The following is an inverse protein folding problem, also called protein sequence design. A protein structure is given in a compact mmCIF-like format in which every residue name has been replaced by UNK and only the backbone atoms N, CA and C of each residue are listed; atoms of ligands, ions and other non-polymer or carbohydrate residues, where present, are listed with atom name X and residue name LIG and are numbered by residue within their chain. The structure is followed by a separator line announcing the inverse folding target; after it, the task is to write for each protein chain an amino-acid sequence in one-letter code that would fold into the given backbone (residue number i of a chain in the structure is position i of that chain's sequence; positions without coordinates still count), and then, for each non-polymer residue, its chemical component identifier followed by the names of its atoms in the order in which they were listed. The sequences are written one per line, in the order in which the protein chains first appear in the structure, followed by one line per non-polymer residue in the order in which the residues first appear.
data_IF_993028502456
#
_entry.id   IF_993028502456
#
_cell.length_a   1.000
_cell.length_b   1.000
_cell.length_c   1.000
_cell.angle_alpha   90.00
_cell.angle_beta   90.00
_cell.angle_gamma   90.00
#
_symmetry.space_group_name_H-M   'P 1'
#
loop_
_entity.id
_entity.type
_entity.pdbx_description
1 polymer ?
#
# COMPACT_ATOMS: atom_id res chain seq x y z
N UNK A 1 16.74 -52.75 16.76
CA UNK A 1 17.40 -52.12 16.01
C UNK A 1 16.80 -51.78 14.34
N UNK A 2 15.66 -53.05 13.89
CA UNK A 2 15.70 -52.32 12.76
C UNK A 2 14.35 -51.25 12.66
N UNK A 3 13.46 -51.98 13.67
CA UNK A 3 12.36 -50.90 14.30
C UNK A 3 12.61 -48.97 14.25
N UNK A 4 13.81 -48.96 15.19
CA UNK A 4 14.37 -47.84 15.02
C UNK A 4 15.08 -47.44 13.97
N UNK A 5 15.50 -47.98 13.35
CA UNK A 5 16.17 -47.12 12.08
C UNK A 5 15.18 -46.56 11.09
N UNK A 6 14.16 -47.48 10.81
CA UNK A 6 12.50 -47.14 10.48
C UNK A 6 12.10 -45.63 10.30
N UNK A 7 12.04 -45.61 11.83
CA UNK A 7 11.08 -44.70 12.32
C UNK A 7 12.33 -43.40 12.35
N UNK A 8 13.44 -43.48 12.16
CA UNK A 8 14.24 -42.57 12.32
C UNK A 8 14.23 -41.99 11.05
N UNK A 9 14.11 -42.67 9.78
CA UNK A 9 14.41 -42.65 8.20
C UNK A 9 12.77 -41.91 8.24
N UNK A 10 12.19 -42.26 8.62
CA UNK A 10 10.76 -41.57 8.58
C UNK A 10 10.56 -40.10 8.86
N UNK A 11 11.04 -40.00 10.31
CA UNK A 11 11.42 -38.60 10.89
C UNK A 11 12.36 -37.53 9.94
N UNK A 12 13.16 -38.05 9.56
CA UNK A 12 14.44 -37.53 8.54
C UNK A 12 13.83 -36.85 7.39
N UNK A 13 12.78 -38.18 6.60
CA UNK A 13 11.84 -37.78 5.45
C UNK A 13 10.63 -37.03 6.05
N UNK A 14 10.13 -36.83 6.59
CA UNK A 14 9.19 -35.39 7.46
C UNK A 14 9.71 -34.50 7.43
N UNK A 15 10.74 -34.33 7.99
CA UNK A 15 10.99 -32.89 8.68
C UNK A 15 12.19 -32.33 6.83
N UNK A 16 12.38 -33.27 6.30
CA UNK A 16 12.98 -32.39 4.31
C UNK A 16 12.11 -32.04 3.66
N UNK A 17 10.64 -32.86 4.39
CA UNK A 17 9.52 -32.48 3.75
C UNK A 17 9.13 -31.25 4.19
N UNK A 18 8.53 -30.78 5.05
CA UNK A 18 8.13 -29.95 6.04
C UNK A 18 9.49 -28.44 5.72
N UNK A 19 10.67 -28.91 5.63
CA UNK A 19 11.46 -27.84 5.14
C UNK A 19 11.27 -27.24 3.66
N UNK A 20 11.30 -28.03 2.89
CA UNK A 20 10.64 -28.09 1.14
C UNK A 20 9.36 -27.42 1.91
N UNK A 21 8.27 -27.15 2.09
CA UNK A 21 7.18 -26.41 2.00
C UNK A 21 7.41 -25.34 2.82
N UNK A 22 8.11 -25.12 4.03
CA UNK A 22 8.49 -23.90 4.42
C UNK A 22 9.47 -22.94 3.39
N UNK A 23 10.08 -23.67 2.43
CA UNK A 23 11.29 -23.09 1.50
C UNK A 23 10.17 -22.61 0.55
N UNK A 24 9.34 -23.32 -0.13
CA UNK A 24 8.37 -22.87 -1.11
C UNK A 24 6.95 -22.14 -0.68
N UNK A 25 6.88 -21.44 0.38
CA UNK A 25 5.91 -20.28 1.08
C UNK A 25 5.89 -18.89 0.68
N UNK A 26 7.19 -18.67 -0.61
CA UNK A 26 7.22 -17.24 -0.83
C UNK A 26 6.96 -16.04 0.56
N UNK A 27 7.43 -16.70 1.17
CA UNK A 27 7.43 -15.96 2.96
C UNK A 27 8.96 -16.39 3.54
N UNK A 28 9.59 -14.84 3.76
CA UNK A 28 11.00 -15.34 5.02
C UNK A 28 10.35 -15.88 6.56
N UNK A 29 10.51 -16.47 7.04
CA UNK A 29 10.30 -16.80 8.02
C UNK A 29 11.44 -17.58 9.64
N UNK A 30 11.08 -16.29 10.20
CA UNK A 30 12.64 -17.16 11.20
C UNK A 30 11.45 -17.31 12.88
N UNK A 31 12.40 -18.22 13.34
CA UNK A 31 12.03 -19.01 14.98
C UNK A 31 12.76 -18.09 15.25
N UNK A 32 12.68 -17.86 16.58
CA UNK A 32 13.89 -17.28 17.83
C UNK A 32 13.39 -17.19 18.68
N UNK A 33 14.26 -17.50 19.85
CA UNK A 33 13.64 -17.72 21.56
C UNK A 33 13.47 -16.50 21.91
N UNK A 34 12.35 -16.84 22.98
CA UNK A 34 11.56 -15.68 23.43
C UNK A 34 12.22 -14.54 24.61
N UNK A 35 13.14 -15.30 24.96
CA UNK A 35 13.74 -14.49 25.85
C UNK A 35 15.85 -14.41 25.82
N UNK A 36 15.69 -14.76 24.39
CA UNK A 36 17.49 -14.32 24.13
C UNK A 36 17.31 -13.99 23.32
N UNK A 37 16.26 -13.90 21.93
CA UNK A 37 15.99 -13.40 20.78
C UNK A 37 17.31 -14.31 19.86
N UNK A 38 17.72 -15.50 20.37
CA UNK A 38 18.40 -16.30 19.31
C UNK A 38 17.68 -17.22 18.47
N UNK A 39 18.19 -17.41 17.39
CA UNK A 39 17.40 -17.60 16.13
C UNK A 39 17.67 -19.15 16.20
N UNK A 40 16.72 -19.91 16.25
CA UNK A 40 16.66 -20.87 16.42
C UNK A 40 16.32 -21.95 14.83
N UNK A 41 15.36 -21.04 13.87
CA UNK A 41 15.36 -21.80 12.63
C UNK A 41 15.17 -20.76 11.45
N UNK A 42 15.36 -20.66 10.54
CA UNK A 42 15.27 -19.58 9.66
C UNK A 42 15.20 -20.78 8.33
N UNK A 43 13.90 -19.99 7.42
CA UNK A 43 13.62 -21.07 6.14
C UNK A 43 14.50 -20.42 4.75
N UNK A 44 14.69 -21.08 3.74
CA UNK A 44 16.01 -20.45 2.68
C UNK A 44 15.57 -19.33 1.90
N UNK A 45 14.35 -18.65 2.56
CA UNK A 45 14.11 -16.76 1.63
C UNK A 45 14.70 -16.10 2.73
N UNK A 46 14.52 -16.03 4.28
CA UNK A 46 15.16 -15.79 5.50
C UNK A 46 16.12 -15.44 5.51
N UNK A 47 16.91 -16.83 5.01
CA UNK A 47 18.28 -16.46 4.99
C UNK A 47 19.21 -16.25 4.01
N UNK A 48 18.48 -15.84 2.24
CA UNK A 48 19.00 -15.76 1.21
C UNK A 48 18.87 -14.85 0.65
N UNK A 49 17.96 -13.96 0.88
CA UNK A 49 16.86 -12.39 0.67
C UNK A 49 17.26 -11.52 1.68
N UNK A 50 18.35 -11.10 1.22
CA UNK A 50 18.62 -9.75 2.10
C UNK A 50 18.14 -9.16 2.63
N UNK A 51 16.72 -8.71 1.99
CA UNK A 51 16.06 -7.14 2.13
C UNK A 51 14.70 -8.07 2.97
N UNK A 52 14.90 -9.13 3.04
CA UNK A 52 13.54 -10.11 4.09
C UNK A 52 14.25 -10.28 4.96
N UNK A 53 15.36 -10.80 5.57
CA UNK A 53 16.24 -10.75 6.51
C UNK A 53 16.32 -9.16 7.27
N UNK A 54 16.43 -8.58 7.16
CA UNK A 54 16.66 -6.77 7.08
C UNK A 54 15.82 -6.72 7.74
N UNK A 55 14.52 -6.94 6.84
CA UNK A 55 13.49 -6.37 7.76
C UNK A 55 12.89 -6.90 8.71
N UNK A 56 13.26 -8.43 8.79
CA UNK A 56 12.63 -9.47 10.09
C UNK A 56 13.26 -8.67 11.14
N UNK A 57 15.09 -8.18 10.89
CA UNK A 57 15.63 -8.29 12.25
C UNK A 57 15.55 -6.79 12.75
N UNK A 58 15.15 -5.68 11.95
CA UNK A 58 14.37 -4.08 12.21
C UNK A 58 13.44 -4.31 13.06
N UNK A 59 12.37 -5.58 12.73
CA UNK A 59 11.26 -5.68 13.42
C UNK A 59 11.31 -6.56 14.63
N UNK A 60 12.36 -7.14 14.44
CA UNK A 60 12.82 -7.78 16.02
C UNK A 60 13.21 -7.26 17.36
N UNK A 61 14.06 -5.94 16.70
CA UNK A 61 14.74 -5.01 17.58
C UNK A 61 13.87 -4.35 17.76
N UNK A 62 12.87 -3.91 17.16
CA UNK A 62 11.83 -2.86 17.76
C UNK A 62 11.48 -3.61 18.92
N UNK A 63 10.42 -5.40 19.06
CA UNK A 63 9.97 -6.40 19.76
C UNK A 63 10.62 -6.22 20.49
N UNK A 64 12.11 -6.52 20.93
CA UNK A 64 12.81 -6.76 21.85
C UNK A 64 13.25 -5.72 22.75
N UNK A 65 13.41 -4.78 22.22
CA UNK A 65 13.48 -3.26 22.58
C UNK A 65 12.48 -2.37 23.61
N UNK A 66 11.28 -2.67 22.93
CA UNK A 66 10.15 -1.96 23.72
C UNK A 66 9.37 -3.07 25.21
N UNK A 67 9.48 -2.62 25.72
CA UNK A 67 9.08 -3.12 27.25
C UNK A 67 7.39 -3.84 27.58
N UNK A 68 7.06 -3.65 26.00
CA UNK A 68 5.40 -4.27 25.43
C UNK A 68 5.77 -4.98 24.56
N UNK A 69 6.79 -6.44 24.83
CA UNK A 69 6.89 -7.39 23.57
C UNK A 69 5.46 -8.19 22.96
N UNK A 70 4.75 -7.83 24.44
CA UNK A 70 3.08 -8.51 24.66
C UNK A 70 1.95 -8.12 23.27
N UNK A 71 2.25 -6.39 22.77
CA UNK A 71 1.13 -6.22 22.35
C UNK A 71 1.49 -6.42 21.07
N UNK A 72 2.74 -6.95 20.35
CA UNK A 72 2.55 -7.27 18.84
C UNK A 72 2.79 -8.72 18.71
N UNK A 73 2.22 -9.21 19.20
CA UNK A 73 2.06 -10.59 19.33
C UNK A 73 0.67 -10.73 18.50
N UNK A 74 0.41 -11.71 17.38
CA UNK A 74 -0.70 -11.80 17.14
C UNK A 74 -1.28 -10.43 16.19
N UNK A 75 -0.27 -9.47 16.17
CA UNK A 75 -0.92 -8.22 14.79
C UNK A 75 -0.07 -8.78 13.99
N UNK A 76 -0.51 -8.21 12.77
CA UNK A 76 0.61 -7.87 11.82
C UNK A 76 0.53 -6.51 11.29
N UNK A 77 1.82 -5.97 10.75
CA UNK A 77 2.58 -4.67 10.52
C UNK A 77 3.05 -4.46 9.32
N UNK A 78 3.23 -3.24 8.54
CA UNK A 78 3.53 -3.31 7.32
C UNK A 78 4.88 -2.44 7.28
N UNK A 79 5.72 -2.84 6.98
CA UNK A 79 6.95 -2.55 6.36
C UNK A 79 7.42 -2.10 5.22
N UNK A 80 8.02 -0.36 5.14
CA UNK A 80 8.01 -0.12 3.90
C UNK A 80 9.89 -0.36 3.96
N UNK A 81 10.50 -1.03 3.40
CA UNK A 81 11.63 -1.30 3.17
C UNK A 81 12.35 0.09 2.53
N UNK A 82 13.03 0.97 3.05
CA UNK A 82 13.72 1.86 2.22
C UNK A 82 14.88 2.31 0.78
N UNK A 83 15.55 0.92 1.35
CA UNK A 83 16.83 0.51 0.29
C UNK A 83 16.64 -0.33 -0.80
N UNK A 84 15.83 -1.41 -0.61
CA UNK A 84 14.99 -2.01 -1.90
C UNK A 84 13.43 -1.29 -2.11
N UNK A 85 12.93 -0.57 -1.56
CA UNK A 85 11.44 -0.17 -1.94
C UNK A 85 10.70 -0.66 -1.82
N UNK A 86 10.50 -1.91 -1.38
CA UNK A 86 9.88 -3.29 -0.76
C UNK A 86 8.48 -3.00 0.33
N UNK A 87 7.79 -3.73 0.31
CA UNK A 87 6.43 -3.54 0.99
C UNK A 87 6.35 -4.98 1.70
N UNK A 88 6.36 -4.97 3.10
CA UNK A 88 6.32 -6.11 3.65
C UNK A 88 5.28 -6.52 4.35
N UNK A 89 4.46 -7.57 5.20
CA UNK A 89 3.64 -7.70 6.18
C UNK A 89 4.73 -8.59 6.88
N UNK A 90 4.82 -8.01 7.78
CA UNK A 90 5.39 -8.79 9.09
C UNK A 90 4.49 -9.37 10.03
N UNK A 91 4.27 -10.59 10.56
CA UNK A 91 3.43 -10.67 11.16
C UNK A 91 4.62 -11.51 12.10
N UNK A 92 3.60 -11.38 13.61
CA UNK A 92 4.28 -12.32 14.82
C UNK A 92 3.90 -13.18 15.67
N UNK A 93 4.14 -14.58 15.66
CA UNK A 93 3.38 -15.27 16.79
C UNK A 93 4.31 -16.18 17.88
N UNK A 94 3.24 -16.60 18.64
CA UNK A 94 4.14 -17.10 19.75
C UNK A 94 3.68 -18.77 19.42
N UNK A 95 4.50 -19.60 19.59
CA UNK A 95 4.59 -21.35 19.80
C UNK A 95 5.45 -21.82 20.52
N UNK A 96 5.20 -23.08 21.23
CA UNK A 96 6.14 -23.65 21.64
C UNK A 96 6.54 -24.97 21.15
N UNK A 97 8.35 -24.52 21.37
CA UNK A 97 9.11 -25.49 20.70
C UNK A 97 9.07 -26.49 21.15
N UNK A 98 9.80 -27.54 20.37
CA UNK A 98 9.88 -29.05 20.68
C UNK A 98 10.49 -29.18 21.91
N UNK A 99 11.21 -28.30 22.78
CA UNK A 99 11.96 -28.86 23.99
C UNK A 99 11.07 -28.13 25.39
N UNK A 100 9.79 -27.48 24.25
CA UNK A 100 8.61 -26.94 25.55
C UNK A 100 9.40 -25.53 26.28
N UNK A 101 10.37 -25.02 25.28
CA UNK A 101 10.45 -23.40 25.32
C UNK A 101 9.52 -22.51 24.50
N UNK A 102 9.25 -21.67 25.33
CA UNK A 102 8.85 -20.27 24.42
C UNK A 102 9.34 -19.70 23.20
N UNK A 103 8.56 -19.13 22.04
CA UNK A 103 9.35 -18.83 20.52
C UNK A 103 8.27 -17.91 20.34
N UNK A 104 9.03 -17.30 19.21
CA UNK A 104 8.46 -16.47 18.63
C UNK A 104 8.79 -16.47 17.25
N UNK A 105 7.78 -16.98 16.34
CA UNK A 105 7.55 -16.79 14.84
C UNK A 105 7.63 -15.87 14.55
N UNK A 106 8.38 -15.15 13.37
CA UNK A 106 8.09 -13.89 12.00
C UNK A 106 8.00 -14.39 11.11
N UNK A 107 7.18 -13.88 10.88
CA UNK A 107 6.75 -14.37 8.93
C UNK A 107 6.54 -12.87 8.21
N UNK A 108 7.45 -13.04 6.90
CA UNK A 108 7.44 -11.68 6.19
C UNK A 108 7.39 -11.90 5.27
N UNK A 109 6.21 -11.10 4.65
CA UNK A 109 5.82 -11.35 2.83
C UNK A 109 5.75 -10.11 2.55
N UNK A 110 6.39 -10.55 0.98
CA UNK A 110 5.90 -9.21 0.11
C UNK A 110 4.40 -8.94 -0.59
N UNK A 111 4.14 -7.35 0.10
CA UNK A 111 3.03 -6.71 -0.43
C UNK A 111 2.91 -5.73 -1.76
N UNK A 112 4.30 -6.01 -1.87
CA UNK A 112 4.83 -4.83 -3.00
C UNK A 112 3.74 -4.56 -3.97
N UNK A 113 3.40 -5.87 -4.57
CA UNK A 113 2.40 -6.02 -6.06
C UNK A 113 1.33 -5.42 -5.40
N UNK A 114 0.75 -6.26 -3.91
CA UNK A 114 -0.21 -5.73 -3.34
C UNK A 114 -0.61 -4.20 -3.54
N UNK A 115 0.11 -3.70 -2.69
CA UNK A 115 0.36 -2.24 -2.88
C UNK A 115 0.24 -1.11 -3.73
N UNK A 116 0.97 -1.78 -4.91
CA UNK A 116 0.51 -1.22 -6.34
C UNK A 116 -0.19 -1.23 -6.81
N UNK A 117 -1.03 -2.42 -6.57
CA UNK A 117 -2.25 -2.96 -7.24
C UNK A 117 -3.49 -2.12 -6.37
N UNK A 118 -3.53 -1.82 -4.89
CA UNK A 118 -4.15 -1.11 -4.35
C UNK A 118 -4.45 0.76 -4.57
N UNK A 119 -2.99 1.12 -4.63
CA UNK A 119 -2.73 2.51 -5.20
C UNK A 119 -3.33 2.47 -6.58
N UNK A 120 -3.32 1.77 -7.30
CA UNK A 120 -3.23 1.87 -8.77
C UNK A 120 -4.99 1.43 -9.09
N UNK A 121 -6.21 1.19 -8.03
CA UNK A 121 -7.35 0.93 -8.06
C UNK A 121 -7.79 2.17 -7.57
N UNK A 122 -6.99 3.10 -6.25
CA UNK A 122 -7.69 3.87 -5.73
C UNK A 122 -7.15 5.03 -6.76
N UNK A 123 -6.26 4.98 -7.33
CA UNK A 123 -6.19 6.12 -8.60
C UNK A 123 -7.17 5.67 -9.96
N UNK A 124 -7.44 4.93 -9.93
CA UNK A 124 -9.13 4.63 -11.23
C UNK A 124 -10.11 4.87 -10.74
N UNK A 125 -10.17 4.68 -9.10
CA UNK A 125 -11.78 5.36 -8.62
C UNK A 125 -11.95 6.54 -8.31
N UNK A 126 -10.28 6.82 -8.58
CA UNK A 126 -10.68 8.61 -8.29
C UNK A 126 -10.47 9.96 -9.18
N UNK A 127 -9.50 9.48 -10.70
CA UNK A 127 -9.11 10.11 -11.17
C UNK A 127 -9.93 9.94 -12.60
N UNK A 128 -9.50 10.57 -14.09
CA UNK A 128 -10.26 10.53 -14.81
C UNK A 128 -9.25 9.78 -15.58
N UNK A 129 -9.27 8.51 -16.76
CA UNK A 129 -8.11 8.03 -17.13
C UNK A 129 -8.18 8.91 -18.27
N UNK A 130 -8.21 9.46 -18.89
CA UNK A 130 -7.76 10.25 -20.05
C UNK A 130 -6.80 11.47 -20.24
N UNK A 131 -7.70 12.84 -19.10
CA UNK A 131 -7.06 13.49 -18.33
C UNK A 131 -6.11 13.79 -17.13
N UNK A 132 -6.29 12.66 -16.59
CA UNK A 132 -5.43 12.54 -14.80
C UNK A 132 -5.86 13.32 -14.06
N UNK A 133 -7.25 14.67 -14.63
CA UNK A 133 -7.62 15.15 -13.54
C UNK A 133 -8.69 14.19 -12.44
N UNK A 134 -9.07 14.62 -11.11
CA UNK A 134 -10.03 13.87 -10.46
C UNK A 134 -11.11 13.89 -11.72
N UNK A 135 -11.86 12.38 -10.67
CA UNK A 135 -13.36 12.68 -11.92
C UNK A 135 -14.50 12.81 -10.82
N UNK A 136 -16.07 12.94 -11.33
CA UNK A 136 -17.06 13.05 -10.70
C UNK A 136 -16.51 12.57 -9.18
N UNK A 137 -16.63 11.25 -9.16
CA UNK A 137 -17.07 10.68 -7.43
C UNK A 137 -15.64 11.65 -6.82
N UNK A 138 -14.66 11.73 -6.75
CA UNK A 138 -14.11 12.52 -6.46
C UNK A 138 -14.24 14.15 -6.26
N UNK A 139 -14.87 14.66 -7.09
CA UNK A 139 -15.21 16.07 -6.81
C UNK A 139 -16.60 16.07 -6.29
N UNK A 140 -17.07 15.03 -5.94
CA UNK A 140 -18.71 15.01 -5.30
C UNK A 140 -18.31 14.59 -3.04
N UNK A 141 -16.97 14.07 -3.24
CA UNK A 141 -16.29 13.90 -2.08
C UNK A 141 -15.95 15.07 -1.42
N UNK A 142 -15.05 15.76 -2.05
CA UNK A 142 -13.92 16.93 -1.70
C UNK A 142 -15.33 18.13 -1.76
N UNK A 143 -15.92 18.09 -2.38
CA UNK A 143 -17.25 19.82 -2.28
C UNK A 143 -17.48 19.20 -0.95
N UNK A 144 -18.26 17.82 -0.54
CA UNK A 144 -18.74 17.53 0.89
C UNK A 144 -18.14 17.94 1.84
N UNK A 145 -16.59 18.27 2.10
CA UNK A 145 -15.32 18.11 2.79
C UNK A 145 -15.47 19.63 2.68
N UNK A 146 -15.51 20.23 1.93
CA UNK A 146 -15.06 21.72 2.24
C UNK A 146 -16.51 22.37 2.57
N UNK A 147 -17.48 22.13 1.52
CA UNK A 147 -18.61 22.46 2.37
C UNK A 147 -18.73 22.67 4.17
N UNK A 148 -18.18 21.34 4.69
CA UNK A 148 -18.49 21.43 6.11
C UNK A 148 -17.17 22.43 6.85
N UNK A 149 -15.83 22.26 6.14
CA UNK A 149 -15.03 23.48 6.89
C UNK A 149 -15.06 24.38 6.68
N UNK A 150 -15.83 24.96 5.39
CA UNK A 150 -15.80 26.55 5.33
C UNK A 150 -16.60 26.52 6.49
N UNK A 151 -18.01 26.01 6.47
CA UNK A 151 -19.07 26.42 7.20
C UNK A 151 -18.91 26.29 9.03
N UNK A 152 -18.11 25.39 9.29
CA UNK A 152 -17.72 25.53 10.66
C UNK A 152 -16.34 26.29 10.50
N UNK A 153 -15.78 26.91 9.51
CA UNK A 153 -15.21 27.78 9.95
C UNK A 153 -15.25 29.45 9.60
N UNK A 154 -16.75 29.73 9.26
CA UNK A 154 -16.91 30.67 8.98
C UNK A 154 -16.74 31.45 7.38
N UNK A 155 -15.69 30.74 6.68
CA UNK A 155 -15.16 30.93 5.41
C UNK A 155 -16.00 30.88 4.02
N UNK A 156 -15.66 31.55 3.25
CA UNK A 156 -16.30 31.18 1.67
C UNK A 156 -15.38 29.96 0.49
N UNK A 157 -16.31 29.41 -0.09
CA UNK A 157 -15.78 28.87 -1.29
C UNK A 157 -16.46 29.12 -2.42
N UNK A 158 -16.30 29.01 -3.50
CA UNK A 158 -16.23 29.10 -5.12
C UNK A 158 -16.08 27.82 -5.76
N UNK A 159 -17.50 27.19 -6.59
CA UNK A 159 -17.31 26.07 -7.66
C UNK A 159 -17.43 26.62 -8.81
N UNK A 160 -16.49 26.62 -9.66
CA UNK A 160 -16.96 27.33 -11.23
C UNK A 160 -16.99 26.09 -11.98
N UNK A 161 -18.26 26.10 -12.65
CA UNK A 161 -18.17 24.96 -14.09
C UNK A 161 -18.20 25.31 -15.04
N UNK A 162 -17.09 24.64 -16.02
CA UNK A 162 -16.90 25.05 -17.09
C UNK A 162 -16.84 23.76 -18.01
N UNK A 163 -17.70 24.07 -19.09
CA UNK A 163 -18.20 23.72 -20.53
C UNK A 163 -17.54 24.18 -21.69
N UNK A 164 -16.79 23.55 -22.64
CA UNK A 164 -16.71 23.57 -23.81
C UNK A 164 -17.28 23.62 -25.17
N UNK A 165 -17.41 24.76 -25.35
CA UNK A 165 -18.31 25.29 -26.43
C UNK A 165 -17.71 24.59 -27.79
N UNK A 166 -18.43 24.04 -28.21
CA UNK A 166 -18.78 23.44 -30.05
C UNK A 166 -17.76 22.03 -30.17
N UNK A 167 -17.54 21.69 -28.58
CA UNK A 167 -16.80 20.36 -28.53
C UNK A 167 -16.83 19.20 -29.20
N UNK A 168 -18.23 19.24 -29.42
CA UNK A 168 -18.94 17.94 -30.15
C UNK A 168 -18.31 18.40 -31.88
N UNK A 169 -18.78 19.68 -32.43
CA UNK A 169 -18.41 20.05 -33.48
C UNK A 169 -16.64 19.64 -34.29
N UNK A 170 -15.73 19.68 -32.90
CA UNK A 170 -14.25 19.47 -33.43
C UNK A 170 -14.21 17.90 -33.28
N UNK A 171 -14.72 17.28 -32.22
CA UNK A 171 -14.96 15.64 -32.77
C UNK A 171 -15.57 15.37 -33.81
N UNK A 172 -16.47 16.11 -34.47
CA UNK A 172 -17.40 15.67 -35.40
C UNK A 172 -16.58 15.88 -37.07
N UNK A 173 -15.63 17.10 -36.90
CA UNK A 173 -15.05 17.30 -38.07
C UNK A 173 -13.36 16.77 -38.12
N UNK A 174 -12.67 17.06 -36.94
CA UNK A 174 -11.34 16.50 -36.60
C UNK A 174 -11.34 15.12 -35.89
N UNK A 175 -12.55 14.32 -35.41
CA UNK A 175 -12.23 13.17 -35.13
C UNK A 175 -11.91 13.57 -33.56
N UNK A 176 -12.05 12.12 -32.82
CA UNK A 176 -12.46 12.03 -31.43
C UNK A 176 -10.91 11.98 -31.10
N UNK A 177 -9.75 11.55 -31.46
CA UNK A 177 -8.55 11.88 -30.87
C UNK A 177 -7.62 13.05 -30.83
N UNK A 178 -8.33 14.35 -31.64
CA UNK A 178 -8.63 15.26 -31.71
C UNK A 178 -9.31 15.82 -30.23
N UNK A 179 -10.25 15.41 -30.27
CA UNK A 179 -10.94 16.09 -28.88
C UNK A 179 -10.57 15.76 -27.66
N UNK A 180 -9.50 14.57 -27.92
CA UNK A 180 -9.44 13.84 -26.73
C UNK A 180 -7.73 14.57 -26.12
N UNK A 181 -7.03 14.81 -27.22
CA UNK A 181 -5.97 15.98 -27.03
C UNK A 181 -6.15 17.23 -26.42
N UNK A 182 -7.28 17.79 -26.89
CA UNK A 182 -7.90 19.32 -26.65
C UNK A 182 -8.04 18.93 -25.13
N UNK A 183 -9.12 18.02 -24.44
CA UNK A 183 -9.40 17.96 -23.04
C UNK A 183 -8.10 17.93 -22.54
N UNK A 184 -7.09 16.87 -23.08
CA UNK A 184 -5.70 16.74 -22.23
C UNK A 184 -5.01 18.06 -22.21
N UNK A 185 -4.96 18.91 -23.22
CA UNK A 185 -4.23 20.57 -22.84
C UNK A 185 -4.89 21.43 -21.95
N UNK A 186 -6.78 21.00 -22.00
CA UNK A 186 -7.15 22.21 -21.04
C UNK A 186 -6.94 21.73 -19.37
N UNK A 187 -6.69 20.18 -19.45
CA UNK A 187 -6.53 19.72 -17.83
C UNK A 187 -5.36 19.98 -17.55
N UNK A 188 -4.20 20.02 -18.70
CA UNK A 188 -2.65 20.27 -18.08
C UNK A 188 -2.97 22.07 -18.05
N UNK A 189 -3.49 23.03 -18.53
CA UNK A 189 -3.54 24.22 -18.63
C UNK A 189 -3.93 24.70 -17.29
N UNK A 190 -5.13 23.76 -16.81
CA UNK A 190 -5.69 24.11 -15.62
C UNK A 190 -4.81 23.79 -14.75
N UNK A 191 -4.53 22.70 -14.55
CA UNK A 191 -3.25 22.49 -13.09
C UNK A 191 -1.75 23.03 -13.43
N UNK A 192 -1.56 23.72 -14.02
CA UNK A 192 -1.13 25.19 -14.62
C UNK A 192 -1.01 26.23 -13.97
N UNK A 193 -2.38 26.77 -13.23
CA UNK A 193 -2.12 27.81 -12.53
C UNK A 193 -2.17 27.60 -11.58
N UNK A 194 -1.45 28.50 -10.87
CA UNK A 194 -1.33 28.44 -9.11
C UNK A 194 -2.26 27.95 -8.24
N UNK A 195 -1.99 27.13 -7.30
CA UNK A 195 -3.33 27.26 -6.39
C UNK A 195 -4.31 25.96 -6.69
N UNK A 196 -4.31 25.64 -8.20
CA UNK A 196 -5.63 25.15 -9.10
C UNK A 196 -4.99 23.43 -8.63
N UNK A 197 -4.15 23.28 -8.53
CA UNK A 197 -3.52 21.61 -8.87
C UNK A 197 -3.99 20.88 -7.45
N UNK A 198 -4.78 19.88 -7.99
CA UNK A 198 -5.51 19.04 -6.76
C UNK A 198 -6.88 19.51 -6.00
N UNK A 199 -7.38 20.86 -7.41
CA UNK A 199 -8.66 21.25 -6.86
C UNK A 199 -9.72 21.19 -8.56
N UNK A 200 -8.77 20.80 -9.60
CA UNK A 200 -9.64 20.34 -10.82
C UNK A 200 -10.00 19.10 -11.10
N UNK A 201 -10.98 18.74 -11.45
CA UNK A 201 -12.31 17.86 -11.57
C UNK A 201 -12.46 17.98 -12.95
N UNK A 202 -12.89 16.49 -13.53
CA UNK A 202 -13.50 16.28 -14.93
C UNK A 202 -14.82 15.39 -14.93
N UNK A 203 -15.78 15.99 -15.08
CA UNK A 203 -17.60 15.26 -14.80
C UNK A 203 -17.78 14.65 -15.45
N UNK A 204 -16.91 14.57 -16.81
CA UNK A 204 -17.39 13.72 -18.00
C UNK A 204 -17.40 14.51 -19.41
N UNK A 205 -17.11 13.73 -20.78
CA UNK A 205 -17.60 14.57 -21.91
C UNK A 205 -16.53 15.70 -21.98
N UNK A 206 -16.75 17.01 -22.29
CA UNK A 206 -16.23 18.17 -22.16
C UNK A 206 -16.50 19.18 -21.28
N UNK A 207 -17.31 18.73 -19.75
CA UNK A 207 -17.41 19.06 -18.12
C UNK A 207 -16.53 19.25 -17.80
N UNK A 208 -15.55 20.19 -16.93
CA UNK A 208 -14.93 20.36 -15.85
C UNK A 208 -15.21 21.01 -14.88
N UNK A 209 -14.80 21.02 -13.43
CA UNK A 209 -15.16 21.91 -12.32
C UNK A 209 -13.75 21.87 -11.44
N UNK A 210 -13.89 23.40 -11.10
CA UNK A 210 -12.95 23.57 -9.86
C UNK A 210 -13.36 24.16 -8.84
N UNK A 211 -13.08 23.52 -7.86
CA UNK A 211 -13.31 24.26 -6.47
C UNK A 211 -12.36 24.61 -5.63
N UNK A 212 -12.67 26.11 -5.47
CA UNK A 212 -11.50 26.83 -4.67
C UNK A 212 -12.18 27.25 -2.88
N UNK A 213 -11.47 27.00 -1.86
CA UNK A 213 -11.43 27.35 -0.69
C UNK A 213 -10.91 28.62 -0.77
N UNK A 214 -11.83 30.27 0.01
CA UNK A 214 -11.07 31.39 1.10
C UNK A 214 -9.79 30.50 1.49
N UNK A 215 -8.67 30.82 1.46
CA UNK A 215 -7.80 30.20 2.67
C UNK A 215 -7.14 31.52 3.10
N UNK A 216 -8.06 31.97 4.67
CA UNK A 216 -7.43 32.91 5.17
C UNK A 216 -5.93 32.47 5.23
N UNK A 217 -5.01 33.73 4.88
CA UNK A 217 -3.69 33.47 4.81
C UNK A 217 -3.56 33.36 6.78
N UNK A 218 -2.96 32.42 6.88
CA UNK A 218 -2.55 32.45 8.55
C UNK A 218 -1.32 33.17 8.52
N UNK A 219 -1.05 34.55 8.96
CA UNK A 219 -0.49 34.86 9.29
C UNK A 219 0.35 34.89 10.63
#
# INVERSE_FOLDING_TARGET
IAQSKVINNSLISSYDVLQKILDNIGSGIIVCSRYSGNILFENEMAANVQEVRDTIRECLEDVFTCEDVHRNIGASMERYNTESGLWFEVRFSELEWIDGSEVIVVTAVDITQKKKNQQKIEYQAHNDFLTGLYNRMKCEVDLRKVIRRTEKAGLKGAVLFIDLDDFKHINDGLGHQYGDILLQQIAAGLTGIPGLRGHCYRMGGDEFVIIVEDRKSVV
#
